data_IF_907949220657
#
_entry.id   IF_907949220657
#
_cell.length_a   1.000
_cell.length_b   1.000
_cell.length_c   1.000
_cell.angle_alpha   90.00
_cell.angle_beta   90.00
_cell.angle_gamma   90.00
#
_symmetry.space_group_name_H-M   'P 1'
#
loop_
_entity.id
_entity.type
_entity.pdbx_description
1 polymer ?
#
# COMPACT_ATOMS: atom_id res chain seq x y z
N UNK A 1 16.82 -1.53 4.12
CA UNK A 1 17.01 -1.14 2.41
C UNK A 1 15.37 -1.36 2.32
N UNK A 2 14.42 -0.38 2.37
CA UNK A 2 13.22 -0.65 1.61
C UNK A 2 12.92 -1.08 0.44
N UNK A 3 11.76 -2.37 -0.04
CA UNK A 3 11.73 -2.93 -0.83
C UNK A 3 11.13 -1.42 -1.96
N UNK A 4 12.25 -0.98 -2.69
CA UNK A 4 11.45 -0.21 -4.22
C UNK A 4 10.16 -0.62 -4.94
N UNK A 5 9.52 -0.42 -4.73
CA UNK A 5 8.39 -1.08 -5.61
C UNK A 5 8.55 -0.26 -6.75
N UNK A 6 9.12 -1.03 -8.20
CA UNK A 6 9.00 -0.02 -9.17
C UNK A 6 7.89 0.71 -9.80
N UNK A 7 8.11 1.90 -10.30
CA UNK A 7 7.34 2.99 -10.83
C UNK A 7 6.34 2.69 -11.56
N UNK A 8 6.37 1.26 -11.91
CA UNK A 8 5.72 0.98 -13.17
C UNK A 8 3.77 0.48 -13.10
N UNK A 9 3.74 -0.13 -11.81
CA UNK A 9 2.69 -0.09 -11.35
C UNK A 9 2.30 0.58 -10.17
N UNK A 10 2.56 2.03 -10.25
CA UNK A 10 2.11 3.02 -8.65
C UNK A 10 -0.01 2.91 -9.12
N UNK A 11 -0.26 1.98 -7.84
CA UNK A 11 -1.39 1.96 -7.40
C UNK A 11 -1.92 3.74 -6.70
N UNK A 12 -1.30 4.68 -7.23
CA UNK A 12 -1.68 5.73 -7.03
C UNK A 12 -3.18 6.34 -7.41
N UNK A 13 -4.33 6.80 -7.01
CA UNK A 13 -5.60 7.56 -7.00
C UNK A 13 -5.77 7.09 -8.72
N UNK A 14 -6.55 5.86 -9.04
CA UNK A 14 -7.32 5.92 -9.94
C UNK A 14 -8.80 6.02 -9.53
N UNK A 15 -8.51 6.12 -7.92
CA UNK A 15 -9.90 6.25 -7.10
C UNK A 15 -9.86 7.25 -5.99
N UNK A 16 -10.75 8.59 -6.12
CA UNK A 16 -11.72 8.77 -5.75
C UNK A 16 -10.89 9.57 -4.62
N UNK A 17 -9.57 10.02 -4.19
CA UNK A 17 -9.50 11.10 -3.35
C UNK A 17 -8.52 12.30 -4.21
N UNK A 18 -9.33 13.60 -3.80
CA UNK A 18 -8.95 14.71 -4.31
C UNK A 18 -7.95 15.64 -3.30
N UNK A 19 -6.85 14.59 -2.53
CA UNK A 19 -6.38 15.36 -1.59
C UNK A 19 -4.73 15.22 -2.34
N UNK A 20 -4.25 16.15 -3.00
CA UNK A 20 -2.86 15.78 -3.31
C UNK A 20 -1.50 15.75 -2.34
N UNK A 21 -1.95 16.59 -0.84
CA UNK A 21 -1.03 16.75 -0.22
C UNK A 21 -0.76 15.42 0.52
N UNK A 22 -1.93 14.53 0.65
CA UNK A 22 -2.31 13.01 1.23
C UNK A 22 -1.25 12.14 0.10
N UNK A 23 -1.54 12.59 -1.04
CA UNK A 23 -0.88 11.36 -2.27
C UNK A 23 0.68 11.82 -2.23
N UNK A 24 0.93 13.01 -1.78
CA UNK A 24 2.37 13.19 -2.16
C UNK A 24 3.00 12.57 -0.91
N UNK A 25 2.46 12.88 0.40
CA UNK A 25 2.77 12.18 1.86
C UNK A 25 3.01 10.25 1.45
N UNK A 26 2.02 9.66 1.18
CA UNK A 26 1.57 8.21 0.79
C UNK A 26 2.93 8.00 -0.61
N UNK A 27 2.93 8.63 -1.03
CA UNK A 27 4.33 8.80 -2.14
C UNK A 27 5.59 8.38 -1.95
N UNK A 28 5.44 9.75 -0.71
CA UNK A 28 7.51 10.01 -0.08
C UNK A 28 7.49 8.73 1.01
N UNK A 29 6.42 7.98 1.34
CA UNK A 29 6.24 6.71 2.73
C UNK A 29 6.31 5.79 1.66
N UNK A 30 6.31 5.38 0.37
CA UNK A 30 5.78 4.22 -0.42
C UNK A 30 4.68 3.13 0.33
N UNK A 31 3.77 3.75 0.44
CA UNK A 31 2.38 3.41 1.26
C UNK A 31 1.68 3.32 0.00
N UNK A 32 1.45 1.76 -0.36
CA UNK A 32 0.33 1.45 -0.83
C UNK A 32 -1.12 2.02 -0.60
N UNK A 33 -2.06 2.22 -1.86
CA UNK A 33 -3.48 2.78 -1.22
C UNK A 33 -4.55 2.23 -1.94
N UNK A 34 -5.82 1.39 -1.08
CA UNK A 34 -6.57 0.86 -2.24
C UNK A 34 -7.89 1.90 -1.61
N UNK A 35 -8.55 1.59 -2.35
CA UNK A 35 -10.04 2.27 -2.05
C UNK A 35 -11.37 1.94 -2.54
N UNK A 36 -12.21 1.36 -1.49
CA UNK A 36 -13.65 0.93 -2.67
C UNK A 36 -14.77 1.58 -1.82
N UNK A 37 -15.27 2.60 -2.41
CA UNK A 37 -16.35 3.47 -2.35
C UNK A 37 -15.88 4.31 -0.77
N UNK A 38 -16.05 3.87 -0.01
CA UNK A 38 -16.02 4.55 1.39
C UNK A 38 -14.92 3.99 2.36
N UNK A 39 -14.57 2.58 1.89
CA UNK A 39 -13.51 1.97 3.00
C UNK A 39 -12.12 2.15 1.93
N UNK A 40 -11.10 2.22 3.08
CA UNK A 40 -9.54 2.61 2.73
C UNK A 40 -8.83 1.76 3.09
N UNK A 41 -7.61 0.64 2.71
CA UNK A 41 -6.77 -0.06 2.91
C UNK A 41 -5.17 0.78 2.12
N UNK A 42 -4.41 1.22 3.37
CA UNK A 42 -2.98 1.37 3.34
C UNK A 42 -2.11 0.66 3.32
N UNK A 43 -1.38 -0.70 3.22
CA UNK A 43 -0.66 -1.09 2.91
C UNK A 43 0.84 -1.03 3.12
N UNK A 44 1.75 -1.14 3.99
CA UNK A 44 3.07 -1.25 4.08
C UNK A 44 4.34 -1.74 4.29
N UNK A 45 5.02 -2.22 3.39
CA UNK A 45 5.89 -3.21 3.71
C UNK A 45 7.12 -2.56 4.18
N UNK A 46 7.58 -3.51 4.77
CA UNK A 46 8.98 -3.23 6.39
C UNK A 46 9.85 -3.77 5.15
N UNK A 47 11.36 -4.05 5.69
CA UNK A 47 12.49 -4.69 5.24
C UNK A 47 12.25 -5.90 5.35
N UNK A 48 12.47 -6.78 4.48
CA UNK A 48 13.06 -8.65 4.83
C UNK A 48 13.99 -8.77 5.26
N UNK A 49 13.99 -9.21 6.50
CA UNK A 49 14.56 -9.96 7.89
C UNK A 49 14.70 -11.49 6.81
N UNK A 50 16.28 -11.81 7.42
CA UNK A 50 16.64 -13.32 6.85
C UNK A 50 15.62 -14.20 6.77
N UNK A 51 15.37 -14.97 5.79
CA UNK A 51 14.50 -16.38 5.39
C UNK A 51 13.34 -16.09 5.15
N UNK A 52 13.19 -14.70 4.41
CA UNK A 52 11.73 -14.13 3.76
C UNK A 52 10.66 -13.31 5.10
N UNK A 53 11.21 -13.47 5.73
CA UNK A 53 10.09 -12.93 7.15
C UNK A 53 10.35 -11.29 6.76
N UNK A 54 9.28 -10.12 6.49
CA UNK A 54 8.96 -9.24 6.93
C UNK A 54 8.12 -8.59 7.58
N UNK A 55 7.25 -7.62 7.63
CA UNK A 55 6.66 -7.16 8.99
C UNK A 55 5.91 -6.08 7.65
N UNK A 56 4.26 -6.61 7.23
CA UNK A 56 3.29 -5.36 6.66
C UNK A 56 2.55 -4.70 7.65
N UNK A 57 2.82 -3.28 7.85
CA UNK A 57 1.62 -2.34 8.76
C UNK A 57 0.68 -2.42 7.73
N UNK A 58 -0.58 -2.84 8.52
CA UNK A 58 -1.86 -2.29 7.26
C UNK A 58 -2.59 -0.83 8.20
N UNK A 59 -3.41 0.00 7.15
CA UNK A 59 -4.53 0.55 8.18
C UNK A 59 -5.79 0.30 7.44
N UNK A 60 -6.86 -0.10 8.17
CA UNK A 60 -7.91 -0.22 7.93
C UNK A 60 -8.83 1.04 7.87
N UNK A 61 -9.85 1.31 7.23
CA UNK A 61 -10.41 2.89 7.19
C UNK A 61 -11.81 2.53 7.04
N UNK A 62 -12.80 2.88 7.32
CA UNK A 62 -14.14 2.52 7.99
C UNK A 62 -14.45 1.29 7.70
N UNK A 63 -13.76 0.22 8.56
CA UNK A 63 -13.99 -0.80 8.42
C UNK A 63 -13.89 -1.67 7.42
N UNK A 64 -12.75 -1.56 6.04
CA UNK A 64 -12.37 -2.32 5.42
C UNK A 64 -11.93 -4.00 6.13
N UNK A 65 -12.43 -4.55 5.36
CA UNK A 65 -12.44 -6.20 5.76
C UNK A 65 -11.94 -7.10 5.04
N UNK A 66 -11.57 -6.70 3.89
CA UNK A 66 -10.90 -7.21 2.67
C UNK A 66 -9.28 -7.46 3.16
N UNK A 67 -8.43 -8.75 2.47
CA UNK A 67 -7.09 -8.99 2.84
C UNK A 67 -5.96 -8.14 1.94
N UNK A 68 -6.22 -6.83 1.21
CA UNK A 68 -5.74 -6.41 0.16
C UNK A 68 -5.10 -7.20 -0.88
N UNK A 69 -6.65 -7.84 -1.66
CA UNK A 69 -6.15 -8.97 -2.85
C UNK A 69 -5.69 -8.12 -3.93
N UNK A 70 -5.96 -6.60 -4.04
CA UNK A 70 -5.38 -5.98 -5.36
C UNK A 70 -3.79 -5.73 -5.19
N UNK A 71 -3.46 -5.55 -3.58
CA UNK A 71 -1.90 -5.91 -3.33
C UNK A 71 -1.30 -6.99 -3.22
N UNK A 72 -2.02 -8.08 -3.16
CA UNK A 72 -0.85 -8.97 -3.13
C UNK A 72 -0.03 -9.43 -4.12
N UNK A 73 -0.09 -8.81 -5.20
CA UNK A 73 1.50 -9.38 -5.99
C UNK A 73 2.51 -9.06 -5.58
N UNK A 74 2.41 -7.65 -4.86
CA UNK A 74 3.41 -7.05 -4.29
C UNK A 74 4.15 -7.53 -3.33
N UNK A 75 3.06 -8.41 -2.42
CA UNK A 75 3.92 -9.16 -1.55
C UNK A 75 4.87 -9.99 -1.69
N UNK A 76 4.84 -10.76 -3.26
CA UNK A 76 5.83 -11.59 -3.52
C UNK A 76 7.21 -11.26 -3.97
N UNK A 77 7.39 -9.67 -4.29
CA UNK A 77 8.40 -9.33 -4.59
C UNK A 77 9.12 -8.93 -3.34
N UNK A 78 8.58 -9.18 -2.04
CA UNK A 78 9.01 -8.52 -0.65
C UNK A 78 10.11 -9.25 0.50
#
# INVERSE_FOLDING_TARGET
MFLKIPKSKQLIAEHQTNNDEFIAQIQILNILYDEDGSVCFLPFYGPCFGNGFFFEFVQRIRGYAGFGAPNAPFRLAA
#
